data_IF_118742835497
#
_entry.id   IF_118742835497
#
_cell.length_a   1.000
_cell.length_b   1.000
_cell.length_c   1.000
_cell.angle_alpha   90.00
_cell.angle_beta   90.00
_cell.angle_gamma   90.00
#
_symmetry.space_group_name_H-M   'P 1'
#
loop_
_entity.id
_entity.type
_entity.pdbx_description
1 polymer ?
#
# COMPACT_ATOMS: atom_id res chain seq x y z
N UNK A 1 -4.58 13.63 -1.91
CA UNK A 1 -4.32 12.48 -2.28
C UNK A 1 -4.02 11.34 -1.85
N UNK A 2 -4.25 9.61 -2.78
CA UNK A 2 -4.11 8.81 -1.67
C UNK A 2 -2.65 8.10 -2.52
N UNK A 3 -2.69 6.85 -1.10
CA UNK A 3 -1.09 6.27 -1.27
C UNK A 3 -1.43 5.05 -1.35
N UNK A 4 -0.85 4.09 -1.76
CA UNK A 4 -1.31 2.37 -1.85
C UNK A 4 -0.06 1.93 -1.54
N UNK A 5 -0.05 0.46 -0.76
CA UNK A 5 0.70 -0.11 -0.15
C UNK A 5 0.74 -1.72 -1.01
N UNK A 6 -0.26 -1.21 -2.24
CA UNK A 6 -0.01 -2.72 -2.65
C UNK A 6 -1.56 -3.62 -2.56
N UNK A 7 -2.15 -3.40 -1.49
CA UNK A 7 -3.23 -3.99 -1.24
C UNK A 7 -4.49 -2.90 -0.54
N UNK A 8 -3.74 -2.02 0.05
CA UNK A 8 -4.67 -0.91 0.69
C UNK A 8 -4.67 0.43 0.35
N UNK A 9 -5.58 1.22 -0.06
CA UNK A 9 -5.70 2.73 -0.05
C UNK A 9 -5.74 3.28 1.38
N UNK A 10 -4.95 4.72 1.14
CA UNK A 10 -5.02 5.71 2.25
C UNK A 10 -4.74 6.66 1.85
N UNK A 11 -5.86 7.56 2.87
CA UNK A 11 -6.10 9.50 2.63
C UNK A 11 -4.61 10.06 2.97
N UNK A 12 -3.81 10.73 1.90
CA UNK A 12 -2.51 11.83 2.41
C UNK A 12 -2.96 12.83 2.51
N UNK A 13 -2.58 13.56 3.97
CA UNK A 13 -3.22 14.67 4.28
C UNK A 13 -2.19 15.42 4.69
N UNK A 14 -2.01 17.00 4.02
CA UNK A 14 -0.92 17.62 4.29
C UNK A 14 -1.09 19.01 5.54
N UNK A 15 -0.70 18.69 6.82
CA UNK A 15 -1.30 19.80 7.82
C UNK A 15 -0.53 21.43 7.16
N UNK A 16 -1.18 22.12 7.73
CA UNK A 16 -1.68 23.89 7.08
C UNK A 16 -0.76 23.63 8.10
N UNK A 17 0.31 24.10 8.96
CA UNK A 17 1.64 24.19 9.58
C UNK A 17 1.68 23.63 10.85
N UNK A 18 2.98 23.68 11.28
CA UNK A 18 3.36 22.59 12.60
C UNK A 18 2.64 23.46 13.23
N UNK A 19 2.16 22.05 14.28
CA UNK A 19 1.18 22.38 15.18
C UNK A 19 0.26 22.43 14.83
N UNK A 20 -0.25 22.51 13.75
CA UNK A 20 -1.80 22.54 13.06
C UNK A 20 -2.66 21.60 13.46
N UNK A 21 -3.64 21.61 14.42
CA UNK A 21 -4.77 20.51 14.59
C UNK A 21 -5.47 19.79 13.46
N UNK A 22 -5.70 18.54 13.12
CA UNK A 22 -5.76 17.67 12.20
C UNK A 22 -7.23 17.83 11.72
N UNK A 23 -8.29 18.60 12.09
CA UNK A 23 -9.17 19.32 11.48
C UNK A 23 -9.31 20.04 10.56
N UNK A 24 -7.86 20.96 10.60
CA UNK A 24 -7.42 21.90 8.89
C UNK A 24 -6.29 21.31 8.23
N UNK A 25 -6.19 19.82 8.11
CA UNK A 25 -5.30 19.30 7.58
C UNK A 25 -5.99 19.75 5.89
N UNK A 26 -4.96 19.44 5.08
CA UNK A 26 -5.65 20.23 3.93
C UNK A 26 -5.17 18.82 3.00
N UNK A 27 -6.31 18.40 2.31
CA UNK A 27 -6.73 16.91 1.91
C UNK A 27 -6.83 17.58 -0.24
N UNK A 28 -7.17 18.48 -0.40
CA UNK A 28 -8.04 19.04 -1.82
C UNK A 28 -6.36 20.19 -2.47
N UNK A 29 -5.79 20.47 -3.46
CA UNK A 29 -4.85 20.60 -3.68
C UNK A 29 -5.21 21.26 -5.07
N UNK A 30 -5.33 22.55 -5.52
CA UNK A 30 -5.47 23.27 -6.61
C UNK A 30 -4.25 22.77 -8.03
N UNK A 31 -4.57 22.36 -8.95
CA UNK A 31 -3.65 22.28 -9.50
C UNK A 31 -2.84 23.32 -10.22
N UNK A 32 -1.10 23.06 -10.53
CA UNK A 32 -0.38 23.73 -10.94
C UNK A 32 -0.19 25.16 -9.73
N UNK A 33 0.00 24.76 -8.26
CA UNK A 33 0.21 25.89 -7.60
C UNK A 33 1.40 25.69 -6.92
N UNK A 34 2.37 26.08 -6.16
CA UNK A 34 3.29 25.60 -5.34
C UNK A 34 3.00 24.87 -4.13
N UNK A 35 1.50 25.42 -3.85
CA UNK A 35 1.03 23.95 -2.62
C UNK A 35 1.03 22.82 -3.20
N UNK A 36 0.54 22.48 -4.20
CA UNK A 36 0.70 20.94 -5.07
C UNK A 36 1.94 20.77 -5.24
N UNK A 37 2.85 21.29 -5.85
CA UNK A 37 4.17 21.05 -5.77
C UNK A 37 4.89 20.28 -3.75
N UNK A 38 4.76 21.24 -3.30
CA UNK A 38 4.78 20.96 -1.77
C UNK A 38 4.62 19.58 -1.56
N UNK A 39 3.18 19.81 -1.57
CA UNK A 39 2.70 18.39 -1.56
C UNK A 39 2.94 16.88 -1.91
N UNK A 40 3.39 17.16 -3.06
CA UNK A 40 4.02 16.01 -4.03
C UNK A 40 5.21 15.79 -3.90
N UNK A 41 6.15 16.58 -3.65
CA UNK A 41 7.30 16.79 -2.95
C UNK A 41 7.32 15.82 -2.20
N UNK A 42 6.91 16.46 -0.77
CA UNK A 42 6.25 15.74 0.55
C UNK A 42 5.60 14.03 0.48
N UNK A 43 5.08 13.95 0.04
CA UNK A 43 4.52 12.72 -0.83
C UNK A 43 5.64 11.63 -1.29
N UNK A 44 6.44 11.90 -2.13
CA UNK A 44 7.58 11.13 -2.52
C UNK A 44 8.26 10.47 -1.72
N UNK A 45 8.61 12.12 -1.15
CA UNK A 45 9.37 11.87 0.82
C UNK A 45 9.07 10.59 1.01
N UNK A 46 7.92 10.49 1.50
CA UNK A 46 6.96 9.65 2.26
C UNK A 46 6.88 8.47 1.83
N UNK A 47 7.15 8.26 0.33
CA UNK A 47 6.63 6.86 -0.54
C UNK A 47 8.06 6.28 0.08
N UNK A 48 9.32 7.21 -0.15
CA UNK A 48 10.41 6.40 -0.52
C UNK A 48 10.95 5.85 0.95
N UNK A 49 10.46 6.48 2.07
CA UNK A 49 10.33 6.27 3.41
C UNK A 49 9.47 4.75 4.03
N UNK A 50 8.50 4.83 3.54
CA UNK A 50 7.51 3.92 3.57
C UNK A 50 8.30 2.75 2.71
N UNK A 51 8.75 2.42 1.93
CA UNK A 51 9.41 1.60 0.80
C UNK A 51 10.74 1.24 1.81
N UNK A 52 11.87 2.00 1.73
CA UNK A 52 12.86 1.56 3.01
C UNK A 52 12.63 0.81 3.96
N UNK A 53 11.21 1.44 4.42
CA UNK A 53 11.03 0.48 5.98
C UNK A 53 9.63 -0.32 5.86
N UNK A 54 9.74 -0.86 4.51
CA UNK A 54 9.16 -1.95 3.80
C UNK A 54 7.60 -2.31 4.48
N UNK A 55 7.29 -1.18 4.43
CA UNK A 55 5.74 -1.46 4.57
C UNK A 55 4.52 -0.98 3.62
N UNK A 56 5.03 -1.99 2.78
CA UNK A 56 4.38 -1.96 1.14
C UNK A 56 3.74 -4.09 1.79
N UNK A 57 2.88 -4.21 1.07
CA UNK A 57 2.95 -5.70 0.52
C UNK A 57 3.09 -6.01 -0.89
N UNK A 58 4.22 -6.49 -1.39
CA UNK A 58 4.88 -6.94 -2.50
C UNK A 58 3.53 -8.37 -3.30
N UNK A 59 2.47 -7.72 -3.83
CA UNK A 59 1.83 -8.66 -4.05
C UNK A 59 2.02 -9.53 -5.02
N UNK A 60 3.15 -9.40 -6.26
CA UNK A 60 3.92 -10.34 -7.12
C UNK A 60 4.39 -11.18 -6.65
N UNK A 61 6.02 -10.97 -5.20
CA UNK A 61 6.44 -11.41 -4.77
C UNK A 61 6.29 -12.55 -3.44
N UNK A 62 5.43 -11.83 -2.73
CA UNK A 62 4.92 -12.69 -1.02
C UNK A 62 5.37 -14.09 -1.30
N UNK A 63 5.11 -14.77 -0.18
CA UNK A 63 5.12 -16.79 0.03
C UNK A 63 4.29 -16.41 0.66
N UNK A 64 3.25 -17.71 -0.16
CA UNK A 64 1.59 -18.00 0.72
C UNK A 64 1.84 -19.09 0.83
N UNK A 65 1.39 -19.56 1.87
CA UNK A 65 1.23 -21.41 2.07
C UNK A 65 -0.48 -21.29 1.73
N UNK A 66 -0.93 -22.24 1.13
CA UNK A 66 -2.29 -22.71 1.83
C UNK A 66 -2.64 -23.46 2.39
N UNK A 67 -3.89 -23.07 3.69
CA UNK A 67 -4.11 -23.63 4.78
C UNK A 67 -4.77 -24.87 4.83
N UNK A 68 -5.29 -25.30 3.30
CA UNK A 68 -5.95 -26.71 3.34
C UNK A 68 -5.04 -27.87 2.78
N UNK A 69 -3.95 -27.75 1.81
CA UNK A 69 -3.21 -28.62 1.59
C UNK A 69 -1.67 -28.25 1.52
N UNK A 70 -1.06 -27.27 2.29
CA UNK A 70 -0.11 -26.73 2.46
C UNK A 70 1.11 -26.61 1.28
N UNK A 71 0.41 -26.35 0.65
CA UNK A 71 1.48 -25.73 -1.05
C UNK A 71 2.00 -24.77 -0.95
N UNK A 72 2.90 -24.17 -1.23
CA UNK A 72 3.68 -22.85 -1.11
C UNK A 72 3.32 -22.44 -2.48
N UNK A 73 3.17 -21.45 -2.72
CA UNK A 73 2.71 -20.65 -3.65
C UNK A 73 3.08 -19.26 -3.57
N UNK A 74 3.68 -18.38 -4.98
CA UNK A 74 4.50 -16.96 -4.81
C UNK A 74 3.61 -16.12 -5.67
N UNK A 75 2.92 -15.02 -4.79
CA UNK A 75 2.52 -13.92 -5.65
C UNK A 75 1.38 -14.52 -5.39
N UNK A 76 0.17 -13.55 -5.82
CA UNK A 76 -1.27 -13.59 -6.05
C UNK A 76 -1.02 -14.48 -7.23
N UNK A 77 -0.46 -14.46 -8.64
CA UNK A 77 -0.54 -15.27 -9.93
C UNK A 77 -0.77 -16.68 -9.52
N UNK A 78 0.14 -17.12 -8.45
CA UNK A 78 0.24 -18.67 -8.45
C UNK A 78 -1.03 -19.29 -7.36
N UNK A 79 -1.30 -18.18 -6.42
CA UNK A 79 -2.06 -18.32 -5.15
C UNK A 79 -3.82 -18.35 -6.05
N UNK A 80 -4.13 -17.55 -7.17
CA UNK A 80 -5.06 -18.07 -7.65
C UNK A 80 -5.45 -18.78 -8.92
N UNK A 81 -3.82 -19.01 -9.68
CA UNK A 81 -3.94 -20.22 -10.32
C UNK A 81 -4.21 -21.64 -9.02
N UNK A 82 -3.82 -21.84 -8.06
CA UNK A 82 -4.02 -22.57 -7.02
C UNK A 82 -5.66 -22.68 -6.63
N UNK A 83 -5.89 -21.82 -5.95
CA UNK A 83 -7.51 -21.46 -5.83
C UNK A 83 -8.31 -22.10 -7.26
N UNK A 84 -8.21 -21.88 -8.42
CA UNK A 84 -8.93 -22.10 -9.34
C UNK A 84 -8.97 -23.74 -9.95
N UNK A 85 -8.03 -24.15 -9.31
CA UNK A 85 -7.41 -25.79 -9.80
C UNK A 85 -7.90 -26.19 -8.60
N UNK A 86 -8.01 -26.47 -7.42
CA UNK A 86 -8.03 -26.97 -5.97
C UNK A 86 -9.32 -26.55 -5.42
N UNK A 87 -10.18 -25.25 -5.58
CA UNK A 87 -11.18 -24.72 -5.05
C UNK A 87 -10.82 -24.31 -3.27
N UNK A 88 -9.02 -24.34 -3.39
CA UNK A 88 -8.90 -23.54 -2.00
C UNK A 88 -8.58 -22.18 -1.80
N UNK A 89 -9.07 -21.22 -0.97
CA UNK A 89 -8.90 -20.22 -0.53
C UNK A 89 -8.79 -19.24 0.22
N UNK A 90 -8.27 -20.25 1.61
CA UNK A 90 -7.44 -19.89 2.59
C UNK A 90 -6.01 -20.39 2.44
N UNK A 91 -5.52 -18.58 2.61
CA UNK A 91 -4.08 -18.78 2.25
C UNK A 91 -3.33 -17.67 3.85
N UNK A 92 -2.13 -17.79 3.76
CA UNK A 92 -1.38 -17.27 4.98
C UNK A 92 0.27 -17.34 4.54
N UNK A 93 0.47 -15.86 5.07
CA UNK A 93 1.57 -15.55 4.43
C UNK A 93 2.70 -16.19 5.27
N UNK A 94 3.40 -16.42 5.00
CA UNK A 94 4.39 -16.88 5.86
C UNK A 94 5.70 -16.69 5.77
N UNK A 95 6.78 -16.07 6.34
CA UNK A 95 8.65 -15.34 6.39
C UNK A 95 9.35 -17.02 6.37
#
# INVERSE_FOLDING_TARGET
MLIYDGIHYDALTMKAFEGAPEEIDITIFAHGTPQMEEACSGAEQLVRRCYEAKQFTDTAHFTLRCGVCNIGVRGETEAREHAKSTGHTNFSEYS
#
